data_IF_402625406614
#
_entry.id   IF_402625406614
#
_cell.length_a   1.000
_cell.length_b   1.000
_cell.length_c   1.000
_cell.angle_alpha   90.00
_cell.angle_beta   90.00
_cell.angle_gamma   90.00
#
_symmetry.space_group_name_H-M   'P 1'
#
loop_
_entity.id
_entity.type
_entity.pdbx_description
1 polymer ?
#
# COMPACT_ATOMS: atom_id res chain seq x y z
N UNK A 1 -28.80 19.11 39.19
CA UNK A 1 -28.32 19.97 38.20
C UNK A 1 -28.25 18.99 36.75
N UNK A 2 -29.41 18.54 36.23
CA UNK A 2 -29.17 18.28 34.67
C UNK A 2 -29.34 18.65 33.65
N UNK A 3 -28.76 19.65 33.18
CA UNK A 3 -29.07 20.77 32.28
C UNK A 3 -28.78 20.02 30.66
N UNK A 4 -29.24 18.94 30.77
CA UNK A 4 -28.98 18.15 29.40
C UNK A 4 -29.84 19.05 28.63
N UNK A 5 -29.77 19.99 27.68
CA UNK A 5 -30.65 20.54 26.87
C UNK A 5 -31.00 19.14 25.58
N UNK A 6 -32.10 18.48 25.90
CA UNK A 6 -32.02 17.43 24.37
C UNK A 6 -32.13 18.19 23.33
N UNK A 7 -30.88 18.47 22.36
CA UNK A 7 -30.93 18.41 21.52
C UNK A 7 -31.70 17.74 20.02
N UNK A 8 -32.57 18.22 19.74
CA UNK A 8 -33.74 18.01 19.09
C UNK A 8 -32.37 17.43 17.68
N UNK A 9 -32.05 16.53 17.74
CA UNK A 9 -31.64 15.73 16.28
C UNK A 9 -32.46 16.21 14.96
N UNK A 10 -31.94 16.55 14.15
CA UNK A 10 -32.55 16.60 12.63
C UNK A 10 -33.37 15.16 12.98
N UNK A 11 -32.90 14.10 12.64
CA UNK A 11 -33.50 12.82 12.61
C UNK A 11 -34.59 12.63 13.32
N UNK A 12 -34.64 13.35 14.57
CA UNK A 12 -36.29 12.85 15.25
C UNK A 12 -37.35 13.33 14.51
N UNK A 13 -37.58 13.93 13.58
CA UNK A 13 -38.13 13.99 12.39
C UNK A 13 -38.80 12.87 11.99
N UNK A 14 -38.25 12.23 11.51
CA UNK A 14 -38.93 10.83 10.96
C UNK A 14 -39.27 9.70 12.28
N UNK A 15 -39.37 10.40 13.36
CA UNK A 15 -39.85 9.77 14.10
C UNK A 15 -41.07 10.35 14.57
N UNK A 16 -41.22 11.82 14.37
CA UNK A 16 -42.97 12.38 14.74
C UNK A 16 -43.75 12.10 14.21
N UNK A 17 -44.50 11.50 14.95
CA UNK A 17 -46.64 11.94 14.08
C UNK A 17 -47.20 12.74 14.90
N UNK A 18 -47.87 13.25 14.16
CA UNK A 18 -49.43 13.60 14.26
C UNK A 18 -50.38 12.96 15.16
N UNK A 19 -50.54 12.89 15.82
CA UNK A 19 -51.69 12.50 16.35
C UNK A 19 -52.92 12.42 16.42
N UNK A 20 -53.64 11.19 16.02
CA UNK A 20 -55.07 11.20 15.15
C UNK A 20 -56.14 12.09 16.42
N UNK A 21 -56.84 12.60 16.15
CA UNK A 21 -58.00 13.06 16.91
C UNK A 21 -58.97 12.03 17.42
N UNK A 22 -59.30 11.81 18.53
CA UNK A 22 -59.90 10.36 18.96
C UNK A 22 -61.92 10.79 18.42
N UNK A 23 -61.82 11.65 18.02
CA UNK A 23 -63.34 11.77 17.78
C UNK A 23 -63.32 11.14 16.65
N UNK A 24 -62.02 11.09 15.68
CA UNK A 24 -62.51 10.40 14.42
C UNK A 24 -62.81 9.17 14.38
N UNK A 25 -62.24 8.48 15.74
CA UNK A 25 -62.49 7.19 15.83
C UNK A 25 -63.23 6.47 16.17
N UNK A 26 -63.91 7.61 16.82
CA UNK A 26 -64.98 7.66 17.92
C UNK A 26 -66.64 7.47 17.64
N UNK A 27 -66.95 8.91 16.53
CA UNK A 27 -67.95 9.45 15.84
C UNK A 27 -67.81 9.65 14.18
N UNK A 28 -69.11 8.89 13.67
CA UNK A 28 -69.12 8.98 12.11
C UNK A 28 -69.13 10.82 11.38
N UNK A 29 -68.41 10.88 10.49
CA UNK A 29 -68.18 12.17 10.21
C UNK A 29 -69.53 13.56 10.53
N UNK A 30 -70.82 12.50 9.96
CA UNK A 30 -71.99 13.18 10.21
C UNK A 30 -72.31 14.03 11.36
N UNK A 31 -71.92 13.86 12.30
CA UNK A 31 -71.83 13.95 13.82
C UNK A 31 -71.27 14.73 13.90
N UNK A 32 -69.79 15.47 13.53
CA UNK A 32 -68.68 16.40 14.16
C UNK A 32 -69.64 17.73 14.35
N UNK A 33 -69.49 18.03 15.36
CA UNK A 33 -69.27 19.24 15.38
C UNK A 33 -68.86 20.23 14.84
N UNK A 34 -68.67 21.88 14.54
CA UNK A 34 -67.96 22.43 13.30
C UNK A 34 -66.90 22.73 14.16
N UNK A 35 -66.73 22.68 15.70
CA UNK A 35 -65.42 22.46 16.06
C UNK A 35 -64.37 21.28 15.87
N UNK A 36 -65.17 20.22 16.00
CA UNK A 36 -64.31 19.61 15.79
C UNK A 36 -64.01 19.20 14.19
N UNK A 37 -64.71 19.43 13.73
CA UNK A 37 -64.13 19.84 11.40
C UNK A 37 -63.14 20.71 11.98
N UNK A 38 -63.12 21.96 12.72
CA UNK A 38 -62.21 22.40 12.80
C UNK A 38 -60.94 22.08 13.11
N UNK A 39 -60.62 21.45 14.06
CA UNK A 39 -59.52 20.72 14.68
C UNK A 39 -59.23 19.14 13.84
N UNK A 40 -60.09 18.75 12.53
CA UNK A 40 -59.62 17.41 12.02
C UNK A 40 -58.79 18.37 11.12
N UNK A 41 -59.30 19.63 10.35
CA UNK A 41 -58.62 20.18 9.19
C UNK A 41 -57.19 20.57 9.67
N UNK A 42 -57.26 21.29 10.85
CA UNK A 42 -55.89 21.57 11.22
C UNK A 42 -55.19 20.25 11.64
N UNK A 43 -55.96 19.46 12.01
CA UNK A 43 -54.93 18.20 11.74
C UNK A 43 -54.03 17.81 10.52
N UNK A 44 -55.21 17.29 9.90
CA UNK A 44 -54.76 16.98 8.34
C UNK A 44 -53.87 18.28 7.36
N UNK A 45 -53.69 19.27 7.88
CA UNK A 45 -52.48 19.98 7.58
C UNK A 45 -51.17 20.26 8.40
N UNK A 46 -51.19 19.76 9.70
CA UNK A 46 -50.21 19.62 10.48
C UNK A 46 -49.62 18.17 10.00
N UNK A 47 -50.63 17.10 9.83
CA UNK A 47 -49.93 15.85 8.98
C UNK A 47 -49.22 15.96 7.98
N UNK A 48 -49.78 16.67 6.61
CA UNK A 48 -49.52 17.00 5.44
C UNK A 48 -47.73 18.00 5.86
N UNK A 49 -47.77 18.67 6.51
CA UNK A 49 -46.81 19.91 6.27
C UNK A 49 -45.59 19.06 6.79
N UNK A 50 -45.77 17.98 8.10
CA UNK A 50 -44.99 17.06 8.50
C UNK A 50 -44.59 16.09 7.43
N UNK A 51 -44.87 15.73 6.83
CA UNK A 51 -45.02 14.99 5.56
C UNK A 51 -44.09 15.28 4.71
N UNK A 52 -43.85 16.53 4.39
CA UNK A 52 -43.40 17.22 3.63
C UNK A 52 -42.06 17.44 4.21
N UNK A 53 -41.88 17.88 5.05
CA UNK A 53 -40.64 18.13 6.00
C UNK A 53 -39.45 16.45 5.99
N UNK A 54 -40.29 15.55 6.72
CA UNK A 54 -39.88 14.22 6.38
C UNK A 54 -39.27 13.86 5.17
N UNK A 55 -40.42 13.98 4.07
CA UNK A 55 -39.58 13.44 2.67
C UNK A 55 -38.09 15.04 2.49
N UNK A 56 -38.58 15.85 2.73
CA UNK A 56 -37.37 16.56 2.11
C UNK A 56 -35.95 16.39 3.26
N UNK A 57 -36.07 15.61 4.23
CA UNK A 57 -35.06 15.27 5.44
C UNK A 57 -34.65 13.83 4.48
N UNK A 58 -35.42 12.83 4.05
CA UNK A 58 -35.10 11.64 3.62
C UNK A 58 -34.09 11.96 2.13
N UNK A 59 -34.09 12.82 1.07
CA UNK A 59 -34.05 13.38 -0.08
C UNK A 59 -32.58 14.26 0.60
N UNK A 60 -32.41 14.64 1.61
CA UNK A 60 -31.16 15.20 1.96
C UNK A 60 -29.77 14.47 2.55
N UNK A 61 -30.56 13.42 2.83
CA UNK A 61 -29.99 12.34 4.01
C UNK A 61 -29.49 11.20 2.70
N UNK A 62 -30.36 10.76 1.83
CA UNK A 62 -30.07 9.93 0.51
C UNK A 62 -29.05 10.84 -0.58
N UNK A 63 -28.91 12.55 -0.49
CA UNK A 63 -28.17 13.22 -1.71
C UNK A 63 -26.65 12.91 -0.67
N UNK A 64 -26.61 13.08 0.41
CA UNK A 64 -25.18 13.04 1.45
C UNK A 64 -24.85 11.58 1.13
N UNK A 65 -25.56 10.67 1.52
CA UNK A 65 -25.29 8.77 1.37
C UNK A 65 -24.28 9.08 -0.14
N UNK A 66 -25.13 9.40 -1.42
CA UNK A 66 -24.68 9.51 -2.72
C UNK A 66 -23.52 10.29 -3.03
N UNK A 67 -23.16 11.36 -1.97
CA UNK A 67 -22.02 11.90 -1.89
C UNK A 67 -20.87 11.14 -1.48
N UNK A 68 -20.75 11.04 -0.14
CA UNK A 68 -19.92 10.65 0.49
C UNK A 68 -19.87 8.95 -0.20
N UNK A 69 -20.73 7.94 -0.85
CA UNK A 69 -20.41 6.95 -1.50
C UNK A 69 -19.28 7.07 -2.75
N UNK A 70 -19.89 8.48 -3.46
CA UNK A 70 -18.86 8.99 -4.39
C UNK A 70 -17.55 9.51 -4.15
N UNK A 71 -17.63 9.96 -3.23
CA UNK A 71 -16.27 10.64 -2.74
C UNK A 71 -14.97 9.20 -2.15
N UNK A 72 -16.02 8.21 -1.39
CA UNK A 72 -14.75 6.88 -1.30
C UNK A 72 -14.94 6.54 -2.23
N UNK A 73 -15.05 5.65 -3.29
CA UNK A 73 -14.72 5.56 -4.32
C UNK A 73 -13.71 6.49 -5.30
N UNK A 74 -13.93 7.66 -5.49
CA UNK A 74 -12.96 8.80 -5.98
C UNK A 74 -11.76 8.44 -4.98
N UNK A 75 -11.32 8.70 -3.59
CA UNK A 75 -10.58 8.17 -3.18
C UNK A 75 -9.36 7.24 -3.29
N UNK A 76 -10.51 6.43 -3.30
CA UNK A 76 -9.96 4.37 -3.33
C UNK A 76 -9.29 4.59 -5.00
N UNK A 77 -9.79 4.97 -5.59
CA UNK A 77 -9.16 4.71 -7.15
C UNK A 77 -8.16 5.81 -7.42
N UNK A 78 -7.70 7.15 -6.59
CA UNK A 78 -7.07 7.86 -6.87
C UNK A 78 -5.81 7.35 -5.57
N UNK A 79 -6.13 6.59 -4.80
CA UNK A 79 -5.16 5.60 -4.07
C UNK A 79 -4.48 4.86 -4.79
N UNK A 80 -5.13 3.70 -5.43
CA UNK A 80 -4.82 2.56 -5.80
C UNK A 80 -3.82 3.00 -7.52
N UNK A 81 -4.40 4.44 -7.94
CA UNK A 81 -3.21 5.02 -9.22
C UNK A 81 -1.88 5.09 -8.56
N UNK A 82 -1.91 6.09 -7.43
CA UNK A 82 -0.72 6.29 -6.70
C UNK A 82 0.49 4.89 -6.77
N UNK A 83 -0.43 4.46 -5.74
CA UNK A 83 0.10 3.02 -5.21
C UNK A 83 0.77 2.37 -6.65
N UNK A 84 -0.29 2.49 -7.75
CA UNK A 84 0.53 1.58 -9.18
C UNK A 84 1.83 1.76 -9.65
N UNK A 85 1.59 3.48 -9.65
CA UNK A 85 2.59 4.27 -9.79
C UNK A 85 3.92 3.99 -9.03
N UNK A 86 3.57 3.93 -7.90
CA UNK A 86 4.67 3.61 -6.89
C UNK A 86 5.47 2.57 -7.20
N UNK A 87 4.86 1.39 -7.27
CA UNK A 87 5.32 0.19 -7.48
C UNK A 87 5.47 -0.30 -8.90
N UNK A 88 5.39 1.07 -10.01
CA UNK A 88 6.21 0.57 -11.30
C UNK A 88 7.58 1.37 -11.21
N UNK A 89 7.65 2.20 -10.29
CA UNK A 89 8.98 3.08 -9.80
C UNK A 89 9.80 2.05 -9.16
N UNK A 90 9.24 1.42 -7.73
CA UNK A 90 9.95 0.52 -7.30
C UNK A 90 10.38 -0.79 -8.23
N UNK A 91 9.62 -1.56 -9.05
CA UNK A 91 10.48 -2.11 -9.77
C UNK A 91 11.42 -2.13 -10.60
N UNK A 92 11.46 -0.64 -11.56
CA UNK A 92 12.47 -0.01 -12.33
C UNK A 92 13.63 0.17 -11.19
N UNK A 93 13.66 0.54 -10.46
CA UNK A 93 14.82 0.66 -9.97
C UNK A 93 15.54 -0.49 -8.74
N UNK A 94 14.60 -1.30 -8.65
CA UNK A 94 15.14 -2.84 -8.39
C UNK A 94 15.49 -3.15 -9.22
N UNK A 95 15.26 -3.20 -10.39
CA UNK A 95 15.81 -3.87 -11.81
C UNK A 95 16.83 -3.28 -12.45
N UNK A 96 17.03 -1.95 -12.25
CA UNK A 96 18.34 -1.06 -12.06
C UNK A 96 19.53 -1.00 -11.56
N UNK A 97 19.09 -1.16 -9.96
CA UNK A 97 20.15 -2.05 -8.88
C UNK A 97 20.57 -3.39 -9.13
N UNK A 98 20.23 -4.45 -9.66
CA UNK A 98 20.08 -5.81 -9.61
C UNK A 98 20.95 -6.16 -10.70
N UNK A 99 20.91 -5.18 -11.95
CA UNK A 99 21.38 -5.06 -13.22
C UNK A 99 22.78 -4.65 -12.64
N UNK A 100 23.57 -3.85 -11.71
CA UNK A 100 24.08 -3.39 -11.46
C UNK A 100 25.23 -4.30 -10.64
N UNK A 101 24.35 -4.55 -9.81
CA UNK A 101 25.27 -5.77 -8.33
C UNK A 101 25.65 -6.72 -9.90
N UNK A 102 24.95 -7.39 -10.62
CA UNK A 102 25.35 -8.52 -11.61
C UNK A 102 26.65 -8.08 -12.48
N UNK A 103 26.81 -6.58 -12.80
CA UNK A 103 27.60 -6.14 -13.47
C UNK A 103 29.01 -6.13 -12.85
N UNK A 104 29.07 -5.66 -11.41
CA UNK A 104 30.02 -5.55 -10.65
C UNK A 104 30.00 -7.18 -9.99
N UNK A 105 29.56 -7.80 -9.85
CA UNK A 105 29.94 -9.30 -9.50
C UNK A 105 30.33 -9.97 -11.00
N UNK A 106 30.03 -9.70 -11.89
CA UNK A 106 31.00 -10.15 -13.42
C UNK A 106 32.52 -9.55 -13.47
N UNK A 107 32.02 -8.34 -13.16
CA UNK A 107 33.99 -7.54 -13.38
C UNK A 107 34.89 -7.91 -12.63
N UNK A 108 34.22 -8.08 -11.30
CA UNK A 108 35.07 -9.13 -9.84
C UNK A 108 35.38 -10.70 -10.33
N UNK A 109 34.92 -11.12 -11.11
CA UNK A 109 34.78 -12.69 -11.38
C UNK A 109 35.97 -12.52 -12.56
N UNK A 110 35.70 -11.64 -13.58
CA UNK A 110 36.50 -11.16 -14.66
C UNK A 110 38.11 -11.10 -14.08
N UNK A 111 38.33 -10.34 -12.97
CA UNK A 111 39.57 -9.87 -12.93
C UNK A 111 40.04 -10.88 -12.07
N UNK A 112 39.26 -11.72 -11.41
CA UNK A 112 40.02 -12.57 -10.64
C UNK A 112 40.50 -14.01 -11.28
N UNK A 113 39.75 -14.40 -12.49
CA UNK A 113 40.39 -15.10 -14.03
C UNK A 113 41.85 -14.28 -14.56
N UNK A 114 41.83 -12.92 -14.65
CA UNK A 114 43.02 -12.13 -15.05
C UNK A 114 44.24 -12.32 -14.17
N UNK A 115 43.80 -11.96 -13.04
CA UNK A 115 45.01 -12.71 -11.96
C UNK A 115 45.55 -13.77 -12.38
N UNK A 116 44.72 -14.76 -12.20
CA UNK A 116 45.04 -16.02 -11.93
C UNK A 116 45.87 -16.37 -13.43
N UNK A 117 45.47 -16.01 -14.49
CA UNK A 117 45.83 -16.32 -16.04
C UNK A 117 47.49 -15.56 -15.79
N UNK A 118 47.52 -14.54 -14.82
CA UNK A 118 48.75 -13.68 -15.15
C UNK A 118 49.86 -14.38 -13.91
N UNK A 119 49.32 -15.34 -12.60
CA UNK A 119 49.96 -15.84 -12.06
C UNK A 119 50.51 -17.38 -12.77
N UNK A 120 49.92 -17.90 -13.71
CA UNK A 120 50.04 -19.17 -14.55
C UNK A 120 51.12 -18.53 -15.24
N UNK A 121 51.10 -17.89 -15.83
CA UNK A 121 52.14 -16.92 -16.99
C UNK A 121 53.00 -16.63 -16.09
N UNK A 122 53.30 -16.05 -14.96
CA UNK A 122 54.62 -16.08 -14.34
C UNK A 122 55.35 -17.18 -14.40
N UNK A 123 54.43 -18.46 -13.73
CA UNK A 123 55.19 -19.29 -12.87
C UNK A 123 55.43 -20.27 -14.30
N UNK A 124 55.11 -20.25 -15.25
CA UNK A 124 55.74 -20.78 -17.09
C UNK A 124 56.78 -19.93 -17.15
N UNK A 125 57.09 -18.77 -17.49
CA UNK A 125 58.19 -18.60 -17.84
C UNK A 125 59.45 -18.14 -16.94
N UNK A 126 59.26 -18.30 -15.74
CA UNK A 126 60.31 -19.20 -14.88
C UNK A 126 60.56 -20.39 -14.89
N UNK A 127 60.02 -20.61 -15.62
CA UNK A 127 60.52 -22.76 -15.33
C UNK A 127 60.32 -22.85 -16.77
N UNK A 128 60.60 -22.07 -17.62
CA UNK A 128 61.45 -22.02 -19.40
C UNK A 128 62.44 -21.35 -18.77
N UNK A 129 63.07 -20.49 -18.12
CA UNK A 129 63.93 -19.45 -17.96
C UNK A 129 64.87 -20.62 -17.50
N UNK A 130 64.40 -21.29 -16.19
CA UNK A 130 65.37 -22.47 -15.40
C UNK A 130 65.99 -23.45 -16.29
N UNK A 131 64.60 -24.37 -17.05
CA UNK A 131 64.82 -25.13 -18.16
C UNK A 131 66.18 -24.77 -19.34
N UNK A 132 65.90 -23.47 -19.65
CA UNK A 132 66.62 -22.65 -20.78
C UNK A 132 68.21 -22.93 -20.00
N UNK A 133 68.62 -22.44 -18.63
CA UNK A 133 69.47 -22.29 -17.93
C UNK A 133 70.07 -23.46 -17.66
N UNK A 134 69.79 -24.56 -17.50
CA UNK A 134 70.28 -25.99 -17.09
C UNK A 134 70.85 -26.44 -18.77
N UNK A 135 70.27 -26.45 -20.06
CA UNK A 135 70.73 -26.65 -20.87
C UNK A 135 71.89 -26.06 -21.44
N UNK A 136 71.95 -24.76 -21.16
CA UNK A 136 73.31 -24.01 -21.46
C UNK A 136 74.32 -24.31 -20.35
N UNK A 137 74.25 -25.07 -19.38
CA UNK A 137 74.93 -25.43 -18.11
C UNK A 137 75.35 -27.18 -18.63
N UNK A 138 75.53 -27.70 -19.40
CA UNK A 138 75.74 -29.37 -20.00
C UNK A 138 77.40 -29.81 -19.51
N UNK A 139 78.14 -29.04 -19.09
CA UNK A 139 79.44 -29.16 -18.44
C UNK A 139 79.51 -29.05 -16.72
N UNK A 140 79.01 -29.48 -16.16
CA UNK A 140 79.21 -29.91 -14.88
C UNK A 140 78.13 -31.11 -14.11
N UNK A 141 78.17 -32.01 -14.85
CA UNK A 141 77.95 -33.42 -13.66
C UNK A 141 79.10 -33.95 -13.33
N UNK A 142 80.08 -34.21 -12.38
CA UNK A 142 80.06 -34.76 -11.11
C UNK A 142 79.84 -33.83 -10.02
N UNK A 143 78.93 -33.43 -8.90
CA UNK A 143 78.86 -33.75 -7.70
C UNK A 143 77.64 -33.35 -7.06
N UNK A 144 76.46 -34.59 -6.84
CA UNK A 144 75.11 -33.12 -5.91
C UNK A 144 76.07 -32.93 -4.64
N UNK A 145 75.51 -31.52 -3.80
CA UNK A 145 75.54 -31.77 -2.86
C UNK A 145 73.88 -31.78 -1.98
N UNK A 146 73.54 -32.08 -0.88
CA UNK A 146 72.74 -32.36 -0.38
C UNK A 146 71.74 -31.60 -0.26
N UNK A 147 70.24 -31.69 0.21
CA UNK A 147 69.05 -30.96 -0.02
C UNK A 147 69.37 -30.12 1.26
N UNK A 148 69.10 -28.79 1.52
CA UNK A 148 69.02 -28.04 2.49
C UNK A 148 67.99 -28.41 3.28
N UNK A 149 67.59 -28.36 4.36
CA UNK A 149 66.70 -28.53 5.88
C UNK A 149 65.67 -28.04 5.69
N UNK A 150 64.49 -29.06 5.85
CA UNK A 150 62.70 -27.76 5.95
C UNK A 150 62.87 -26.91 6.53
N UNK A 151 62.20 -25.62 6.73
CA UNK A 151 62.10 -24.44 7.14
C UNK A 151 60.55 -24.96 8.51
N UNK A 152 61.08 -24.19 9.37
CA UNK A 152 60.46 -24.89 11.04
C UNK A 152 58.67 -24.05 10.81
N UNK A 153 58.01 -24.79 11.42
CA UNK A 153 55.95 -24.48 11.28
C UNK A 153 55.70 -23.32 12.00
N UNK A 154 54.93 -22.55 11.23
CA UNK A 154 54.69 -21.39 11.68
C UNK A 154 53.59 -21.12 13.14
N UNK A 155 54.19 -20.03 13.88
CA UNK A 155 53.37 -19.98 15.02
C UNK A 155 52.05 -19.84 14.95
#
# INVERSE_FOLDING_TARGET
MMGGAIKVKKEDILKKEVPQPEFVVSKPELQWSDEEKKIFTDYEKKAKELGEEQDKYRKTLESEMKKIQASILECTQGFDEVLAKLFERKVKSETVIYQEELKMAHLVYSMLIEEEIRHQERELVLTMERRRADKVSPDSTTHSPAPPPPPPPPS
#
